data_IF_356780537994
#
_entry.id   IF_356780537994
#
_cell.length_a   1.000
_cell.length_b   1.000
_cell.length_c   1.000
_cell.angle_alpha   90.00
_cell.angle_beta   90.00
_cell.angle_gamma   90.00
#
_symmetry.space_group_name_H-M   'P 1'
#
loop_
_entity.id
_entity.type
_entity.pdbx_description
1 polymer ?
#
# COMPACT_ATOMS: atom_id res chain seq x y z
N UNK A 1 2.63 -19.50 8.17
CA UNK A 1 3.73 -18.23 7.73
C UNK A 1 2.71 -17.31 6.35
N UNK A 2 2.28 -16.03 6.64
CA UNK A 2 1.30 -15.54 5.29
C UNK A 2 2.19 -14.30 4.82
N UNK A 3 2.53 -14.19 3.35
CA UNK A 3 3.09 -13.29 2.95
C UNK A 3 2.64 -12.35 2.45
N UNK A 4 2.67 -11.00 2.60
CA UNK A 4 2.08 -9.60 1.26
C UNK A 4 3.56 -9.51 0.45
N UNK A 5 3.24 -8.84 -0.58
CA UNK A 5 3.69 -8.50 -1.83
C UNK A 5 3.27 -7.30 -2.60
N UNK A 6 4.63 -6.37 -2.49
CA UNK A 6 4.17 -4.89 -3.24
C UNK A 6 5.29 -5.32 -4.25
N UNK A 7 4.60 -4.82 -5.23
CA UNK A 7 5.05 -4.20 -6.64
C UNK A 7 5.64 -2.80 -6.58
N UNK A 8 6.99 -2.35 -7.01
CA UNK A 8 7.38 -0.96 -7.34
C UNK A 8 8.17 -1.20 -8.56
N UNK A 9 7.47 -0.14 -9.25
CA UNK A 9 8.47 0.16 -10.73
C UNK A 9 9.80 0.79 -10.43
N UNK A 10 10.74 0.64 -11.77
CA UNK A 10 12.20 1.02 -11.00
C UNK A 10 12.29 2.18 -10.59
N UNK A 11 11.71 3.04 -12.09
CA UNK A 11 11.63 4.69 -11.65
C UNK A 11 11.28 4.88 -9.93
N UNK A 12 10.36 4.21 -9.41
CA UNK A 12 9.66 4.31 -8.12
C UNK A 12 10.69 3.57 -6.94
N UNK A 13 11.34 2.37 -7.34
CA UNK A 13 12.54 1.79 -6.08
C UNK A 13 13.40 2.83 -6.42
N UNK A 14 13.93 3.50 -7.19
CA UNK A 14 15.39 4.33 -7.44
C UNK A 14 15.16 5.68 -6.83
N UNK A 15 13.66 6.65 -6.66
CA UNK A 15 13.20 7.58 -6.63
C UNK A 15 13.07 7.50 -5.12
N UNK A 16 13.16 6.09 -4.43
CA UNK A 16 12.73 5.72 -3.15
C UNK A 16 14.05 5.28 -2.05
N UNK A 17 14.68 5.12 -3.47
CA UNK A 17 16.23 4.31 -2.90
C UNK A 17 15.88 3.08 -2.15
N UNK A 18 15.16 2.55 -2.82
CA UNK A 18 14.51 0.81 -2.76
C UNK A 18 13.99 1.26 -0.90
N UNK A 19 13.76 2.11 -0.37
CA UNK A 19 12.85 2.07 0.91
C UNK A 19 11.48 2.01 0.49
N UNK A 20 10.26 1.30 1.51
CA UNK A 20 8.93 1.16 1.54
C UNK A 20 8.38 2.70 2.47
N UNK A 21 8.02 3.43 1.17
CA UNK A 21 7.88 5.39 1.69
C UNK A 21 6.46 5.21 1.29
N UNK A 22 5.54 5.74 2.08
CA UNK A 22 4.33 5.99 2.51
C UNK A 22 4.49 7.90 1.44
N UNK A 23 3.45 8.10 0.53
CA UNK A 23 2.99 9.61 0.28
C UNK A 23 2.90 10.18 1.35
N UNK A 24 2.96 10.32 1.89
CA UNK A 24 2.20 11.06 3.13
C UNK A 24 2.29 10.50 4.36
N UNK A 25 1.75 11.58 5.30
CA UNK A 25 2.53 11.47 6.96
C UNK A 25 1.57 11.46 7.94
N UNK A 26 -0.19 11.32 7.55
CA UNK A 26 -0.99 11.29 8.21
C UNK A 26 -1.75 10.15 8.69
N UNK A 27 -1.85 9.40 9.73
CA UNK A 27 -2.90 7.94 9.98
C UNK A 27 -4.08 8.58 10.21
N UNK A 28 -4.94 9.62 9.78
CA UNK A 28 -5.92 9.77 10.12
C UNK A 28 -6.22 11.09 9.21
N UNK A 29 -7.16 11.08 8.13
CA UNK A 29 -7.83 12.22 7.70
C UNK A 29 -8.64 12.38 7.81
N UNK A 30 -9.19 13.64 7.10
CA UNK A 30 -10.87 14.18 7.10
C UNK A 30 -11.15 14.12 5.82
N UNK A 31 -12.06 13.83 5.25
CA UNK A 31 -12.69 13.44 4.28
C UNK A 31 -13.19 15.18 3.58
N UNK A 32 -12.60 15.73 2.89
CA UNK A 32 -13.26 16.61 1.68
C UNK A 32 -14.24 16.44 0.99
N UNK A 33 -15.31 17.29 0.24
CA UNK A 33 -16.40 17.39 -0.61
C UNK A 33 -16.21 17.70 -1.62
N UNK A 34 -14.88 16.73 -2.26
CA UNK A 34 -14.23 17.38 -3.32
C UNK A 34 -14.59 16.85 -4.90
N UNK A 35 -15.62 16.17 -4.71
CA UNK A 35 -16.21 15.27 -5.36
C UNK A 35 -15.88 13.24 -5.39
N UNK A 36 -14.62 13.12 -5.22
CA UNK A 36 -14.44 11.87 -5.20
C UNK A 36 -15.35 10.70 -4.10
N UNK A 37 -15.41 11.48 -2.88
CA UNK A 37 -15.88 10.79 -2.17
C UNK A 37 -17.99 11.25 -2.17
N UNK A 38 -18.55 12.00 -3.32
CA UNK A 38 -20.08 11.95 -3.26
C UNK A 38 -20.30 10.59 -3.57
N UNK A 39 -19.30 10.07 -4.44
CA UNK A 39 -19.92 8.60 -5.01
C UNK A 39 -20.34 7.30 -3.76
N UNK A 40 -19.40 7.52 -2.80
CA UNK A 40 -18.86 6.53 -1.83
C UNK A 40 -19.93 6.31 -0.37
N UNK A 41 -21.15 6.93 -0.52
CA UNK A 41 -21.31 7.13 0.97
C UNK A 41 -22.07 6.18 1.57
N UNK A 42 -21.58 6.78 3.17
CA UNK A 42 -21.75 5.39 4.09
C UNK A 42 -20.05 4.82 4.23
N UNK A 43 -19.39 4.55 3.77
CA UNK A 43 -18.28 3.71 4.10
C UNK A 43 -16.88 5.06 4.53
N UNK A 44 -17.10 6.35 4.76
CA UNK A 44 -16.45 7.44 5.21
C UNK A 44 -16.95 8.25 6.83
N UNK A 45 -16.69 8.08 7.96
CA UNK A 45 -16.77 8.78 8.55
C UNK A 45 -16.55 10.17 8.71
N UNK A 46 -17.14 11.32 9.53
CA UNK A 46 -17.63 12.49 9.53
C UNK A 46 -16.20 13.14 9.84
N UNK A 47 -15.79 12.49 10.71
CA UNK A 47 -14.53 12.99 11.73
C UNK A 47 -13.27 12.41 10.86
N UNK A 48 -12.52 13.14 11.48
CA UNK A 48 -10.79 12.85 11.14
C UNK A 48 -10.93 11.09 11.76
N UNK A 49 -10.58 10.13 11.04
CA UNK A 49 -10.50 8.85 10.99
C UNK A 49 -9.46 8.07 10.64
N UNK A 50 -8.46 6.82 11.38
CA UNK A 50 -8.06 6.06 10.39
C UNK A 50 -8.48 5.09 9.35
N UNK A 51 -10.03 4.78 9.81
CA UNK A 51 -10.96 4.03 8.50
C UNK A 51 -10.83 4.78 7.03
N UNK A 52 -10.81 6.58 7.52
CA UNK A 52 -10.82 7.00 6.37
C UNK A 52 -9.85 7.46 5.66
N UNK A 53 -8.37 7.12 6.09
CA UNK A 53 -7.05 7.41 5.46
C UNK A 53 -6.99 5.92 4.77
N UNK A 54 -7.26 4.89 5.30
CA UNK A 54 -7.05 3.85 4.43
C UNK A 54 -8.09 4.00 3.13
N UNK A 55 -9.32 4.09 3.41
CA UNK A 55 -10.10 4.21 2.23
C UNK A 55 -9.73 5.17 1.06
N UNK A 56 -9.15 6.39 1.36
CA UNK A 56 -8.97 7.38 0.98
C UNK A 56 -7.37 7.07 0.02
N UNK A 57 -6.61 6.01 0.95
CA UNK A 57 -5.56 5.39 0.15
C UNK A 57 -5.86 4.22 -0.93
N UNK A 58 -7.13 3.49 -0.59
CA UNK A 58 -7.87 2.32 -1.70
C UNK A 58 -7.86 3.39 -3.23
N UNK A 59 -8.63 4.62 -2.84
CA UNK A 59 -8.98 5.48 -3.69
C UNK A 59 -7.72 6.04 -4.68
N UNK A 60 -6.89 6.63 -3.92
CA UNK A 60 -5.42 7.31 -4.77
C UNK A 60 -4.52 6.97 -3.39
N UNK A 61 -3.59 6.47 -3.69
CA UNK A 61 -2.28 6.55 -2.87
C UNK A 61 -1.79 7.81 -2.27
N UNK A 62 -1.78 8.17 -0.93
CA UNK A 62 -1.72 9.38 -0.32
C UNK A 62 -2.62 10.44 -0.08
N UNK A 63 -3.71 10.16 -0.96
CA UNK A 63 -4.80 11.10 -0.66
C UNK A 63 -5.06 11.81 0.43
N UNK A 64 -4.98 12.87 0.42
CA UNK A 64 -5.44 13.61 1.89
C UNK A 64 -4.04 13.26 3.00
N UNK A 65 -2.80 12.99 2.10
CA UNK A 65 -1.54 13.35 2.99
C UNK A 65 -1.30 11.80 3.99
N UNK A 66 -2.27 10.75 3.34
CA UNK A 66 -2.31 9.48 3.94
C UNK A 66 -1.17 8.56 4.06
N UNK A 67 -0.69 8.08 5.46
CA UNK A 67 1.09 7.44 5.70
C UNK A 67 0.71 5.91 4.93
N UNK A 68 -0.46 5.40 4.38
CA UNK A 68 -0.83 4.02 3.90
C UNK A 68 0.52 3.59 2.84
N UNK A 69 0.89 2.50 2.75
CA UNK A 69 1.70 1.85 1.76
C UNK A 69 0.49 0.59 1.28
N UNK A 70 0.41 0.00 0.10
CA UNK A 70 -0.46 -0.78 -0.30
C UNK A 70 0.61 -2.14 -0.42
N UNK A 71 0.15 -3.46 -0.35
CA UNK A 71 0.49 -4.52 -0.48
C UNK A 71 -0.56 -5.34 -0.97
N UNK A 72 -0.53 -6.72 -0.91
CA UNK A 72 -1.48 -7.26 -1.70
C UNK A 72 -1.45 -9.01 -1.26
N UNK A 73 -2.28 -9.71 -0.98
CA UNK A 73 -1.78 -10.87 -0.78
C UNK A 73 -1.50 -11.89 -1.87
N UNK A 74 -1.35 -11.40 -3.33
CA UNK A 74 -1.48 -12.20 -4.62
C UNK A 74 -0.41 -11.60 -5.49
N UNK A 75 0.55 -12.45 -5.25
CA UNK A 75 1.86 -12.06 -5.73
C UNK A 75 1.99 -11.37 -7.43
N UNK A 76 0.62 -12.21 -8.05
CA UNK A 76 0.75 -11.69 -9.44
C UNK A 76 0.76 -10.23 -9.88
N UNK A 77 -0.78 -9.76 -8.71
CA UNK A 77 -0.77 -8.46 -9.30
C UNK A 77 0.20 -7.38 -8.27
N UNK A 78 1.69 -7.95 -7.62
CA UNK A 78 2.61 -7.52 -6.97
C UNK A 78 3.51 -7.22 -8.66
N UNK A 79 3.52 -8.34 -9.47
CA UNK A 79 4.12 -8.72 -10.41
C UNK A 79 3.99 -7.49 -11.68
N UNK A 80 2.24 -7.87 -11.77
CA UNK A 80 1.23 -6.52 -12.91
C UNK A 80 2.03 -4.83 -12.59
N UNK A 81 1.87 -4.54 -10.85
CA UNK A 81 2.20 -3.10 -10.18
C UNK A 81 3.73 -3.06 -10.72
N UNK A 82 4.93 -4.04 -10.23
CA UNK A 82 6.13 -4.38 -10.07
C UNK A 82 6.53 -3.43 -11.97
N UNK A 83 5.79 -3.97 -12.89
CA UNK A 83 6.05 -3.73 -13.94
C UNK A 83 5.42 -2.31 -14.84
N UNK A 84 4.49 -2.04 -14.03
CA UNK A 84 3.62 -1.33 -14.63
C UNK A 84 2.37 -1.71 -15.89
N UNK A 85 2.40 -2.98 -15.95
CA UNK A 85 1.51 -3.64 -16.61
C UNK A 85 2.91 -4.24 -17.74
N UNK A 86 3.35 -4.66 -17.54
CA UNK A 86 4.20 -5.00 -18.56
C UNK A 86 4.95 -3.66 -19.37
N UNK A 87 5.42 -2.61 -19.08
CA UNK A 87 5.95 -1.70 -19.68
C UNK A 87 6.86 -1.22 -18.92
N UNK A 88 7.57 -1.80 -17.87
CA UNK A 88 9.19 -1.52 -17.55
C UNK A 88 9.46 -2.73 -16.64
N UNK A 89 10.64 -2.52 -16.07
CA UNK A 89 11.04 -3.34 -15.25
C UNK A 89 10.71 -3.02 -13.47
N UNK A 90 10.83 -3.83 -12.90
CA UNK A 90 10.93 -3.13 -10.83
C UNK A 90 11.17 -4.09 -10.05
N UNK A 91 10.67 -4.33 -9.16
CA UNK A 91 10.78 -5.03 -7.88
C UNK A 91 9.50 -5.32 -7.23
N UNK A 92 9.73 -6.70 -6.70
CA UNK A 92 8.54 -7.24 -5.83
C UNK A 92 9.04 -7.43 -4.32
N UNK A 93 9.06 -6.67 -3.63
CA UNK A 93 9.08 -6.92 -2.12
C UNK A 93 7.92 -7.48 -1.27
N UNK A 94 8.76 -8.81 -0.64
CA UNK A 94 7.96 -9.66 0.20
C UNK A 94 8.25 -9.50 1.93
N UNK A 95 6.89 -9.39 2.22
CA UNK A 95 7.05 -9.51 4.21
C UNK A 95 6.43 -9.98 4.71
N UNK A 96 6.87 -10.94 6.06
CA UNK A 96 6.03 -11.78 6.32
C UNK A 96 5.17 -10.95 7.42
N UNK A 97 3.44 -11.48 7.42
CA UNK A 97 2.62 -10.96 8.09
C UNK A 97 2.79 -10.87 9.73
N UNK A 98 3.55 -12.05 10.21
CA UNK A 98 3.74 -12.73 11.06
C UNK A 98 4.71 -11.49 11.96
N UNK A 99 5.68 -10.85 11.28
CA UNK A 99 6.67 -10.56 12.13
C UNK A 99 6.25 -8.50 12.30
N UNK A 100 5.00 -8.28 11.41
CA UNK A 100 4.62 -6.95 11.48
C UNK A 100 4.56 -5.90 12.46
N UNK A 101 3.86 -6.99 13.19
CA UNK A 101 3.60 -6.66 14.72
C UNK A 101 5.12 -5.92 15.86
N UNK A 102 5.78 -7.31 15.06
CA UNK A 102 7.10 -7.07 16.04
C UNK A 102 7.97 -5.98 15.84
N UNK A 103 7.65 -5.38 14.83
CA UNK A 103 8.79 -4.50 13.79
C UNK A 103 7.88 -3.02 14.08
N UNK A 104 6.65 -2.66 14.81
CA UNK A 104 5.69 -1.95 14.89
C UNK A 104 5.23 -1.73 13.69
N UNK A 105 4.79 -2.48 12.99
CA UNK A 105 3.41 -1.75 11.73
C UNK A 105 2.45 -2.41 12.08
N UNK A 106 1.62 -1.37 11.12
CA UNK A 106 0.05 -1.86 11.82
C UNK A 106 -0.44 -2.08 10.39
N UNK A 107 -1.62 -2.86 10.27
CA UNK A 107 -2.09 -3.75 9.26
C UNK A 107 -3.65 -3.31 9.24
N UNK A 108 -4.08 -3.42 7.82
CA UNK A 108 -5.21 -2.92 7.73
C UNK A 108 -6.03 -3.63 6.31
N UNK A 109 -7.44 -4.02 6.71
CA UNK A 109 -7.96 -5.02 5.28
C UNK A 109 -9.30 -4.27 5.83
N UNK A 110 -10.13 -4.51 4.66
CA UNK A 110 -11.62 -4.41 4.35
C UNK A 110 -12.27 -5.40 3.76
N UNK A 111 -13.69 -5.84 4.41
CA UNK A 111 -14.29 -6.85 3.94
C UNK A 111 -14.75 -6.33 2.40
N UNK A 112 -15.12 -4.86 2.09
CA UNK A 112 -15.32 -4.56 1.18
C UNK A 112 -14.39 -3.37 0.66
N UNK A 113 -13.52 -4.11 -0.12
CA UNK A 113 -12.23 -3.08 -0.68
C UNK A 113 -12.56 -2.09 -1.92
N UNK A 114 -12.13 -1.30 -2.45
CA UNK A 114 -12.29 -0.47 -3.56
C UNK A 114 -11.90 -1.67 -4.99
N UNK A 115 -11.20 -2.54 -4.96
CA UNK A 115 -10.60 -3.33 -5.89
C UNK A 115 -10.29 -4.62 -5.36
N UNK A 116 -11.45 -5.66 -5.49
CA UNK A 116 -11.34 -7.20 -4.47
C UNK A 116 -10.63 -7.95 -5.20
N UNK A 117 -10.23 -7.93 -6.59
CA UNK A 117 -9.43 -8.79 -7.02
C UNK A 117 -8.12 -8.18 -6.46
N UNK A 118 -7.66 -7.29 -6.09
CA UNK A 118 -6.36 -7.04 -5.86
C UNK A 118 -5.91 -7.49 -4.32
N UNK A 119 -7.54 -7.84 -3.53
CA UNK A 119 -7.03 -8.28 -2.16
C UNK A 119 -5.79 -7.54 -1.52
N UNK A 120 -6.01 -6.51 -1.66
CA UNK A 120 -5.42 -4.79 -0.71
C UNK A 120 -5.23 -5.33 0.70
N UNK A 121 -4.01 -5.21 1.09
CA UNK A 121 -3.63 -4.88 2.05
C UNK A 121 -3.26 -3.49 2.49
N UNK A 122 -3.27 -2.94 3.59
CA UNK A 122 -2.34 -1.39 3.37
C UNK A 122 -1.98 -1.31 4.73
N UNK A 123 -0.67 -1.23 4.92
CA UNK A 123 0.27 -0.95 6.37
C UNK A 123 1.00 0.55 6.26
N UNK A 124 1.25 0.52 7.87
CA UNK A 124 1.96 1.40 8.07
C UNK A 124 2.62 1.84 9.51
N UNK A 125 3.82 2.77 9.31
CA UNK A 125 4.95 2.19 10.15
C UNK A 125 4.03 3.25 11.65
N UNK A 126 4.30 2.37 12.56
CA UNK A 126 3.81 2.76 14.30
C UNK A 126 3.94 4.55 14.22
N UNK A 127 5.26 5.28 14.20
CA UNK A 127 5.11 6.37 13.68
C UNK A 127 4.45 7.30 12.81
N UNK A 128 4.26 6.45 11.74
CA UNK A 128 4.03 6.82 10.36
C UNK A 128 4.92 7.37 9.27
N UNK A 129 6.25 7.07 9.21
CA UNK A 129 7.38 6.80 8.27
C UNK A 129 7.29 6.29 7.70
N UNK A 130 8.53 5.79 7.34
CA UNK A 130 8.92 4.72 6.26
C UNK A 130 8.83 3.25 6.93
N UNK A 131 8.31 2.38 6.09
CA UNK A 131 8.29 1.28 6.67
C UNK A 131 9.83 1.02 7.15
N UNK A 132 9.58 0.24 8.30
CA UNK A 132 10.90 -0.84 8.87
C UNK A 132 12.11 -1.41 7.66
N UNK A 133 12.89 -1.70 6.79
CA UNK A 133 13.38 -2.51 5.48
C UNK A 133 13.54 -4.20 6.47
N UNK A 134 13.52 -4.33 7.85
CA UNK A 134 13.52 -5.16 8.54
C UNK A 134 12.45 -6.21 8.45
N UNK A 135 11.63 -5.71 7.66
CA UNK A 135 10.05 -6.44 7.78
C UNK A 135 10.27 -7.69 6.20
N UNK A 136 11.29 -7.02 5.40
CA UNK A 136 11.30 -6.91 4.18
C UNK A 136 12.22 -8.65 4.14
N UNK A 137 11.31 -9.84 3.77
CA UNK A 137 12.26 -11.27 3.81
C UNK A 137 12.73 -11.50 2.11
N UNK A 138 12.45 -10.76 1.63
CA UNK A 138 12.96 -10.78 0.14
C UNK A 138 12.31 -10.12 -1.09
N UNK A 139 13.50 -8.91 -1.53
CA UNK A 139 13.40 -7.99 -2.39
C UNK A 139 14.07 -8.29 -3.80
N UNK A 140 12.90 -9.31 -5.10
CA UNK A 140 13.44 -9.63 -6.15
C UNK A 140 13.09 -8.88 -7.10
N UNK A 141 13.83 -8.74 -8.42
CA UNK A 141 13.57 -8.51 -9.71
C UNK A 141 12.56 -9.40 -10.52
N UNK A 142 11.82 -8.12 -11.15
CA UNK A 142 11.12 -8.82 -11.95
C UNK A 142 11.06 -7.98 -13.06
N UNK A 143 11.04 -8.77 -14.28
CA UNK A 143 11.08 -8.24 -15.69
C UNK A 143 9.97 -7.94 -16.41
N UNK A 144 9.39 -6.83 -17.23
CA UNK A 144 8.21 -7.00 -18.32
C UNK A 144 7.98 -7.98 -18.92
N UNK A 145 9.14 -8.23 -19.13
CA UNK A 145 8.35 -9.63 -20.26
C UNK A 145 8.23 -11.01 -19.66
N UNK A 146 8.14 -10.97 -18.40
CA UNK A 146 7.60 -12.09 -17.26
C UNK A 146 6.05 -11.84 -17.16
N UNK A 147 5.70 -10.82 -17.32
CA UNK A 147 4.31 -10.86 -16.71
C UNK A 147 2.53 -10.45 -17.79
#
# INVERSE_FOLDING_TARGET
MAHLYRGVCDADDERNGGALRPKGSSNAVTMHRDGTVRERKGQFERVASENNAVRAHHIESGLYGGCWVSFTRVEKVACHFATSGGMEDGYVFVVDEGELTAHGVVMKEFDDPENPGEVEVSLRASDNGDLPADIVVEKRRVFANDV
#
